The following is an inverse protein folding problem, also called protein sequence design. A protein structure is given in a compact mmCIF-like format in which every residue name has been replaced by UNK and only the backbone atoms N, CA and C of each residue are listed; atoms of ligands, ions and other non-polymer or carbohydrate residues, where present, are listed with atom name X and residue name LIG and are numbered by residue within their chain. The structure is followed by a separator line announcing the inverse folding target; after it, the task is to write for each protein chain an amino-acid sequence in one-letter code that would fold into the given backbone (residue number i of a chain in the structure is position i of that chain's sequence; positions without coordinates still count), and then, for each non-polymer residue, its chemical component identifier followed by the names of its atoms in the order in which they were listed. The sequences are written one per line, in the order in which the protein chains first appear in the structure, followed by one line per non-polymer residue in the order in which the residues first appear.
data_IF_599451129925
#
_entry.id   IF_599451129925
#
_cell.length_a   1.000
_cell.length_b   1.000
_cell.length_c   1.000
_cell.angle_alpha   90.00
_cell.angle_beta   90.00
_cell.angle_gamma   90.00
#
_symmetry.space_group_name_H-M   'P 1'
#
loop_
_entity.id
_entity.type
_entity.pdbx_description
1 polymer ?
#
# COMPACT_ATOMS: atom_id res chain seq x y z
N UNK A 1 12.33 -41.14 13.10
CA UNK A 1 12.22 -39.96 12.50
C UNK A 1 10.99 -39.32 13.08
N UNK A 2 11.16 -38.19 13.53
CA UNK A 2 10.17 -37.19 14.34
C UNK A 2 9.80 -36.13 13.36
N UNK A 3 8.61 -36.40 12.89
CA UNK A 3 7.67 -35.71 11.52
C UNK A 3 7.49 -34.42 12.73
N UNK A 4 7.97 -33.26 12.74
CA UNK A 4 7.36 -32.07 13.51
C UNK A 4 6.04 -31.45 12.84
N UNK A 5 4.94 -31.52 13.73
CA UNK A 5 3.74 -30.86 13.54
C UNK A 5 3.91 -29.17 13.34
N UNK A 6 3.41 -28.75 12.25
CA UNK A 6 3.70 -27.26 12.20
C UNK A 6 2.22 -26.66 12.79
N UNK A 7 2.11 -25.93 13.77
CA UNK A 7 1.02 -25.42 14.53
C UNK A 7 0.59 -24.32 13.84
N UNK A 8 -0.17 -23.63 13.14
CA UNK A 8 -0.47 -22.65 12.27
C UNK A 8 -1.62 -21.57 13.20
N UNK A 9 -1.21 -20.45 13.63
CA UNK A 9 -1.97 -19.57 14.19
C UNK A 9 -3.17 -18.81 13.66
N UNK A 10 -4.30 -19.38 14.03
CA UNK A 10 -5.79 -18.80 13.59
C UNK A 10 -5.27 -16.88 13.59
N UNK A 11 -6.07 -16.50 12.22
CA UNK A 11 -6.08 -14.81 12.67
C UNK A 11 -7.69 -14.68 12.69
N UNK A 12 -8.24 -14.76 13.95
CA UNK A 12 -9.68 -14.22 14.09
C UNK A 12 -9.77 -12.82 13.96
N UNK A 13 -10.59 -12.33 12.94
CA UNK A 13 -10.85 -10.72 12.83
C UNK A 13 -12.21 -10.86 13.20
N UNK A 14 -12.33 -10.42 14.29
CA UNK A 14 -13.01 -9.94 15.29
C UNK A 14 -13.47 -8.18 15.30
N UNK A 15 -14.34 -7.77 14.44
CA UNK A 15 -15.10 -6.42 14.75
C UNK A 15 -15.67 -5.92 15.98
N UNK A 16 -15.11 -5.21 16.85
CA UNK A 16 -15.26 -4.44 17.91
C UNK A 16 -14.76 -2.66 17.72
N UNK A 17 -15.79 -1.90 17.39
CA UNK A 17 -15.71 -0.89 17.47
C UNK A 17 -15.68 -0.51 18.99
N UNK A 18 -14.90 0.00 19.57
CA UNK A 18 -14.63 0.72 21.51
C UNK A 18 -13.80 2.01 20.64
N UNK A 19 -14.72 2.83 20.80
CA UNK A 19 -13.99 4.03 21.77
C UNK A 19 -13.05 3.96 22.62
N UNK A 20 -11.91 4.28 23.06
CA UNK A 20 -11.01 4.09 24.09
C UNK A 20 -9.75 5.41 23.98
N UNK A 21 -10.56 6.11 24.38
CA UNK A 21 -9.93 7.61 25.36
C UNK A 21 -8.38 7.16 25.48
N UNK A 22 -7.23 7.34 24.87
CA UNK A 22 -5.82 6.59 25.48
C UNK A 22 -5.39 8.07 26.23
N UNK A 23 -5.47 8.32 27.65
CA UNK A 23 -4.72 9.05 28.34
C UNK A 23 -3.26 9.27 27.73
N UNK A 24 -2.91 10.60 27.27
CA UNK A 24 -1.45 11.03 26.63
C UNK A 24 -0.48 11.06 28.52
N UNK A 25 0.12 9.54 28.08
CA UNK A 25 1.50 9.66 29.24
C UNK A 25 2.63 10.55 29.24
N UNK A 26 2.48 11.66 30.13
CA UNK A 26 3.33 12.99 30.56
C UNK A 26 5.04 12.21 30.53
N UNK A 27 5.70 11.87 30.42
CA UNK A 27 6.87 11.19 30.40
C UNK A 27 7.08 12.24 31.42
N UNK A 28 7.69 12.04 32.65
CA UNK A 28 7.81 12.82 34.11
C UNK A 28 9.78 12.76 33.96
N UNK A 29 10.25 13.83 33.56
CA UNK A 29 11.48 13.57 33.52
C UNK A 29 12.08 13.86 34.77
N UNK A 30 12.69 12.74 35.65
CA UNK A 30 13.48 12.49 36.50
C UNK A 30 15.09 13.11 36.46
N UNK A 31 15.06 14.38 37.28
CA UNK A 31 16.18 15.24 37.41
C UNK A 31 17.71 13.98 37.83
N UNK A 32 18.35 14.07 37.49
CA UNK A 32 19.34 13.22 38.13
C UNK A 32 20.33 14.58 39.05
N UNK A 33 20.44 13.64 40.48
CA UNK A 33 21.04 14.86 41.64
C UNK A 33 22.70 15.14 41.30
N UNK A 34 23.05 16.88 41.62
CA UNK A 34 24.09 16.67 42.04
C UNK A 34 24.88 16.22 42.77
N UNK A 35 26.28 15.64 42.78
CA UNK A 35 27.35 15.03 43.62
C UNK A 35 28.13 16.11 42.91
N UNK A 36 28.76 17.19 43.12
CA UNK A 36 30.50 17.23 43.21
C UNK A 36 30.86 17.87 44.27
N UNK A 37 32.11 16.64 44.70
CA UNK A 37 32.39 16.75 45.59
C UNK A 37 33.70 17.96 45.77
N UNK A 38 34.16 18.99 46.83
CA UNK A 38 34.70 19.58 47.08
C UNK A 38 35.92 19.53 46.50
N UNK A 39 36.90 20.54 46.27
CA UNK A 39 38.51 20.38 46.02
C UNK A 39 39.06 20.81 47.69
N UNK A 40 39.79 19.79 47.98
CA UNK A 40 40.37 19.62 49.22
C UNK A 40 41.89 20.92 49.31
N UNK A 41 42.27 21.39 50.27
CA UNK A 41 43.01 22.57 50.68
C UNK A 41 44.46 22.68 50.23
N UNK A 42 45.06 23.60 49.28
CA UNK A 42 46.40 23.94 49.65
C UNK A 42 46.73 23.91 50.92
N UNK A 43 47.93 23.28 51.03
CA UNK A 43 48.88 23.45 51.85
C UNK A 43 50.43 23.15 51.90
N UNK A 44 51.25 23.56 52.86
CA UNK A 44 52.67 24.17 52.02
C UNK A 44 54.08 23.28 52.31
N UNK A 45 55.22 23.24 51.81
CA UNK A 45 56.30 22.74 52.05
C UNK A 45 57.04 21.96 50.90
N UNK A 46 57.82 22.92 50.07
CA UNK A 46 59.14 23.05 49.80
C UNK A 46 60.28 21.72 50.19
N UNK A 47 61.49 22.45 49.54
CA UNK A 47 62.91 21.95 48.74
C UNK A 47 63.41 20.35 48.50
N UNK A 48 63.51 20.47 47.25
CA UNK A 48 65.23 19.98 46.97
C UNK A 48 65.11 19.91 45.48
N UNK A 49 65.88 21.35 44.64
CA UNK A 49 66.93 21.30 44.21
C UNK A 49 67.48 19.87 43.61
N UNK A 50 67.10 19.77 42.21
CA UNK A 50 68.23 18.60 41.74
C UNK A 50 68.08 19.50 39.93
N UNK A 51 69.03 19.99 39.36
CA UNK A 51 69.34 19.89 37.88
C UNK A 51 70.41 18.96 38.47
N UNK A 52 70.70 18.59 36.71
CA UNK A 52 71.94 18.36 36.08
C UNK A 52 71.50 18.90 34.85
N UNK A 53 72.95 19.93 34.65
CA UNK A 53 73.32 19.89 33.77
C UNK A 53 73.86 19.03 32.65
N UNK A 54 74.07 18.59 31.50
CA UNK A 54 74.77 17.86 30.35
C UNK A 54 74.02 17.56 29.18
N UNK A 55 73.92 18.06 28.01
CA UNK A 55 75.14 18.23 27.24
C UNK A 55 75.17 16.30 26.52
N UNK A 56 75.00 16.73 25.64
CA UNK A 56 75.02 15.62 24.22
C UNK A 56 74.72 15.73 23.12
N UNK A 57 75.51 16.22 22.50
CA UNK A 57 75.27 16.34 20.90
C UNK A 57 75.15 14.58 20.52
N UNK A 58 74.38 14.74 19.55
CA UNK A 58 74.15 13.10 18.98
C UNK A 58 73.98 13.62 17.32
N UNK A 59 75.18 13.66 17.24
CA UNK A 59 75.10 13.86 15.34
C UNK A 59 74.77 12.58 15.00
N UNK A 60 74.11 11.88 14.35
CA UNK A 60 73.69 10.85 13.60
C UNK A 60 74.07 10.70 12.22
N UNK A 61 75.90 10.26 12.26
CA UNK A 61 76.78 10.01 11.21
C UNK A 61 75.50 9.25 10.08
N UNK A 62 75.26 9.73 9.10
CA UNK A 62 74.97 9.08 8.33
C UNK A 62 76.07 7.76 7.61
N UNK A 63 75.53 6.61 7.80
CA UNK A 63 76.00 5.98 6.99
C UNK A 63 75.53 5.18 5.60
N UNK A 64 76.05 6.41 5.21
CA UNK A 64 76.06 5.90 3.02
C UNK A 64 76.73 4.22 3.31
N UNK A 65 75.08 3.66 3.29
CA UNK A 65 74.92 1.73 2.43
C UNK A 65 75.00 2.08 1.20
N UNK A 66 76.44 1.94 1.02
CA UNK A 66 76.66 1.57 -0.63
C UNK A 66 75.98 0.05 -1.63
N UNK A 67 74.86 0.08 -1.30
CA UNK A 67 74.13 -1.36 -2.14
C UNK A 67 72.92 -0.57 -2.82
N UNK A 68 73.33 -0.71 -4.29
CA UNK A 68 72.42 -1.21 -5.88
C UNK A 68 71.21 -0.42 -5.67
N UNK A 69 71.21 0.21 -7.04
CA UNK A 69 70.58 0.48 -8.03
C UNK A 69 69.84 1.34 -8.35
N UNK A 70 70.52 1.53 -9.85
CA UNK A 70 70.15 2.58 -10.63
C UNK A 70 69.19 2.54 -11.36
N UNK A 71 67.86 3.38 -10.41
CA UNK A 71 66.41 3.66 -10.93
C UNK A 71 66.47 5.16 -11.32
N UNK A 72 66.12 5.47 -12.25
CA UNK A 72 66.13 6.84 -12.68
C UNK A 72 65.36 7.86 -11.59
N UNK A 73 66.12 8.92 -11.51
CA UNK A 73 65.40 10.29 -10.20
C UNK A 73 64.05 11.05 -10.63
N UNK A 74 63.98 10.37 -12.13
CA UNK A 74 63.09 11.45 -12.80
C UNK A 74 61.09 11.26 -12.13
N UNK A 75 60.62 9.98 -12.37
CA UNK A 75 59.37 9.36 -12.10
C UNK A 75 58.65 9.85 -10.94
N UNK A 76 59.83 8.92 -9.68
CA UNK A 76 59.35 8.83 -8.42
C UNK A 76 59.32 10.15 -7.83
N UNK A 77 60.01 10.90 -7.98
CA UNK A 77 60.21 12.33 -7.37
C UNK A 77 59.15 12.89 -7.76
N UNK A 78 58.80 13.36 -9.27
CA UNK A 78 57.64 13.33 -9.60
C UNK A 78 56.07 13.27 -9.06
N UNK A 79 55.76 12.03 -8.97
CA UNK A 79 54.56 11.68 -8.23
C UNK A 79 54.57 11.96 -6.64
N UNK A 80 55.41 12.22 -5.87
CA UNK A 80 55.76 12.26 -4.70
C UNK A 80 55.40 13.98 -4.80
N UNK A 81 56.26 14.62 -5.91
CA UNK A 81 55.51 16.40 -5.85
C UNK A 81 53.98 16.28 -6.48
N UNK A 82 53.43 15.57 -7.10
CA UNK A 82 52.17 15.84 -7.47
C UNK A 82 51.03 15.53 -6.23
N UNK A 83 51.68 14.31 -5.64
CA UNK A 83 50.80 13.67 -4.27
C UNK A 83 50.80 14.67 -3.19
N UNK A 84 52.02 15.46 -3.00
CA UNK A 84 52.24 16.65 -1.97
C UNK A 84 51.32 18.24 -2.72
N UNK A 85 51.13 18.18 -3.77
CA UNK A 85 50.39 19.28 -4.71
C UNK A 85 48.90 18.67 -4.51
N UNK A 86 48.54 17.95 -4.40
CA UNK A 86 47.46 17.47 -4.44
C UNK A 86 46.90 17.42 -2.66
N UNK A 87 47.28 16.84 -1.71
CA UNK A 87 47.50 17.10 -0.05
C UNK A 87 47.62 18.66 0.04
N UNK A 88 48.53 19.39 -0.76
CA UNK A 88 48.10 20.95 -0.44
C UNK A 88 47.08 21.89 -0.60
N UNK A 89 46.39 21.45 -2.28
CA UNK A 89 45.38 21.59 -2.28
C UNK A 89 44.06 21.40 -1.86
N UNK A 90 43.81 20.05 -1.18
CA UNK A 90 43.03 19.13 -0.68
C UNK A 90 42.96 20.26 1.51
N UNK A 91 43.95 20.31 1.55
CA UNK A 91 44.33 21.18 2.76
C UNK A 91 43.61 22.13 2.80
N UNK A 92 44.19 23.35 1.46
CA UNK A 92 43.21 24.59 1.92
C UNK A 92 41.94 24.43 1.18
N UNK A 93 41.36 23.22 0.48
CA UNK A 93 39.73 23.25 0.65
C UNK A 93 39.27 22.79 1.54
N UNK A 94 39.93 21.87 2.53
CA UNK A 94 39.62 21.52 4.17
C UNK A 94 39.26 22.93 4.55
N UNK A 95 40.35 24.16 4.93
CA UNK A 95 40.03 25.13 5.39
C UNK A 95 38.70 26.02 4.98
N UNK A 96 38.48 25.64 3.57
CA UNK A 96 37.62 26.78 3.25
C UNK A 96 36.24 26.18 3.46
N UNK A 97 36.09 24.54 3.54
CA UNK A 97 34.85 23.48 3.75
C UNK A 97 34.62 24.03 5.26
N UNK A 98 35.76 24.15 6.13
CA UNK A 98 36.32 24.84 7.73
C UNK A 98 35.04 25.92 7.38
N UNK A 99 35.65 27.18 6.93
CA UNK A 99 35.33 28.28 6.88
C UNK A 99 34.14 28.19 6.77
N UNK A 100 33.41 27.93 5.40
CA UNK A 100 31.64 27.80 5.36
C UNK A 100 31.03 27.15 6.40
N UNK A 101 31.37 25.86 6.75
CA UNK A 101 30.17 24.97 8.00
C UNK A 101 30.60 25.82 8.95
N UNK A 102 31.85 26.92 9.65
CA UNK A 102 32.01 27.79 10.85
C UNK A 102 30.88 28.79 10.29
N UNK A 103 30.59 29.45 9.37
CA UNK A 103 29.84 30.58 8.62
C UNK A 103 28.40 30.15 8.55
N UNK A 104 27.77 28.70 8.75
CA UNK A 104 26.48 28.01 8.41
C UNK A 104 26.06 28.18 9.83
N UNK A 105 27.25 27.41 10.49
CA UNK A 105 26.82 27.26 12.09
C UNK A 105 26.30 28.74 13.11
N UNK A 106 26.35 29.88 12.26
CA UNK A 106 26.28 30.74 12.52
C UNK A 106 24.55 30.77 12.78
N UNK A 107 23.77 30.12 11.77
CA UNK A 107 22.02 29.93 12.67
C UNK A 107 22.13 29.86 14.18
N UNK A 108 21.83 31.20 14.34
CA UNK A 108 21.03 31.45 15.89
C UNK A 108 19.93 30.71 16.15
N UNK A 109 19.60 30.41 17.13
CA UNK A 109 18.30 29.54 17.32
C UNK A 109 16.86 30.39 17.35
N UNK A 110 16.18 29.90 16.43
CA UNK A 110 14.62 29.77 16.45
C UNK A 110 14.06 31.28 16.79
N UNK A 111 14.21 31.05 18.34
CA UNK A 111 13.92 32.56 18.97
C UNK A 111 14.14 33.53 19.32
N UNK A 112 15.47 34.16 18.35
CA UNK A 112 16.37 35.31 18.20
C UNK A 112 16.10 35.58 16.44
N UNK A 113 14.94 34.45 15.60
CA UNK A 113 14.68 34.89 14.48
C UNK A 113 13.30 35.33 13.84
N UNK A 114 13.23 35.76 15.22
CA UNK A 114 11.54 37.03 15.31
C UNK A 114 11.57 38.03 16.31
N UNK A 115 11.39 39.39 15.95
CA UNK A 115 10.47 40.00 14.99
C UNK A 115 10.71 40.86 14.30
N UNK A 116 10.80 41.07 12.86
CA UNK A 116 9.87 42.41 12.55
C UNK A 116 10.18 41.70 10.88
N UNK A 117 8.79 41.19 10.14
CA UNK A 117 8.67 41.57 8.40
C UNK A 117 9.29 40.26 7.66
N UNK A 118 8.71 39.28 7.00
CA UNK A 118 9.01 38.18 6.52
C UNK A 118 8.93 39.28 4.96
N UNK A 119 10.04 40.36 5.15
CA UNK A 119 9.97 40.94 3.37
C UNK A 119 11.46 41.65 3.30
N UNK A 120 12.29 41.52 4.62
CA UNK A 120 13.36 41.67 4.19
C UNK A 120 14.66 40.75 4.40
N UNK A 121 14.81 39.65 3.85
CA UNK A 121 15.03 38.40 3.79
C UNK A 121 16.83 38.53 3.33
N UNK A 122 17.05 39.45 2.92
CA UNK A 122 18.65 39.47 2.12
C UNK A 122 19.74 40.56 2.60
N UNK A 123 19.73 40.51 3.53
CA UNK A 123 20.68 42.23 3.65
C UNK A 123 21.33 42.12 4.76
N UNK A 124 21.01 41.24 6.33
CA UNK A 124 21.75 41.33 6.89
C UNK A 124 22.93 40.50 7.18
N UNK A 125 23.90 40.12 6.20
CA UNK A 125 25.10 39.35 6.02
C UNK A 125 25.93 40.50 6.52
N UNK A 126 26.65 40.33 7.97
CA UNK A 126 27.92 40.98 8.33
C UNK A 126 27.87 41.36 10.26
N UNK A 127 28.75 40.53 10.51
CA UNK A 127 29.74 40.88 11.52
C UNK A 127 29.51 41.87 12.92
N UNK A 128 28.29 41.96 13.12
CA UNK A 128 27.22 42.89 14.30
C UNK A 128 26.92 42.01 15.49
N UNK A 129 26.56 41.00 15.39
CA UNK A 129 25.20 40.15 16.22
C UNK A 129 26.06 39.50 17.15
N UNK A 130 27.96 39.50 17.27
CA UNK A 130 28.19 38.77 18.40
C UNK A 130 28.19 39.98 19.57
N UNK A 131 28.01 40.90 19.71
CA UNK A 131 28.22 41.82 20.79
C UNK A 131 27.03 41.38 21.65
N UNK A 132 25.58 41.15 21.00
CA UNK A 132 24.36 40.55 21.82
C UNK A 132 24.08 39.37 22.20
N UNK A 133 25.32 38.50 22.21
CA UNK A 133 25.41 37.40 23.17
C UNK A 133 25.37 37.58 24.63
N UNK A 134 24.75 36.97 25.56
CA UNK A 134 24.63 36.60 27.12
C UNK A 134 26.50 36.39 26.76
N UNK A 135 27.34 37.25 28.06
CA UNK A 135 28.62 36.80 27.98
C UNK A 135 28.78 34.72 27.78
N UNK A 136 28.17 34.39 28.57
CA UNK A 136 28.37 32.85 29.02
C UNK A 136 28.37 32.35 27.54
N UNK A 137 27.50 32.69 26.80
CA UNK A 137 26.95 31.76 25.27
C UNK A 137 27.90 32.13 24.49
N UNK A 138 28.34 33.22 24.54
CA UNK A 138 29.92 34.00 23.92
C UNK A 138 31.24 32.71 24.40
N UNK A 139 31.13 32.85 25.51
CA UNK A 139 32.03 32.23 25.74
C UNK A 139 32.60 30.55 25.56
N UNK A 140 31.05 30.15 25.36
CA UNK A 140 30.94 29.01 24.71
C UNK A 140 30.88 28.74 23.46
N UNK A 141 30.67 29.80 22.67
CA UNK A 141 30.98 29.74 20.96
C UNK A 141 32.40 30.35 20.68
N UNK A 142 33.19 30.96 21.73
CA UNK A 142 34.32 31.08 21.29
C UNK A 142 35.48 30.03 21.65
N UNK A 143 35.18 28.80 22.63
CA UNK A 143 35.31 28.09 23.22
C UNK A 143 35.31 26.73 21.84
N UNK A 144 33.93 26.67 21.40
CA UNK A 144 34.02 25.99 20.84
C UNK A 144 34.62 26.06 18.92
N UNK A 145 34.74 27.35 19.05
CA UNK A 145 35.22 27.97 17.65
C UNK A 145 36.61 27.74 17.76
N UNK A 146 36.87 27.82 18.93
CA UNK A 146 39.25 27.96 18.96
C UNK A 146 39.13 26.33 19.50
N UNK A 147 38.10 25.25 19.83
CA UNK A 147 38.31 24.04 20.16
C UNK A 147 37.63 23.11 18.05
N UNK A 148 37.13 23.59 17.61
CA UNK A 148 36.68 23.49 16.14
C UNK A 148 38.13 24.32 15.11
N UNK A 149 38.91 24.89 15.36
CA UNK A 149 39.62 25.47 14.62
C UNK A 149 40.83 24.49 14.84
N UNK A 150 41.03 24.22 16.47
CA UNK A 150 42.40 23.24 17.02
C UNK A 150 42.07 21.77 16.51
N UNK A 151 40.51 21.38 16.59
CA UNK A 151 40.47 19.84 16.50
C UNK A 151 39.64 19.97 14.65
N UNK A 152 40.32 20.78 13.98
CA UNK A 152 39.37 20.64 12.20
C UNK A 152 39.40 19.48 12.08
N UNK A 153 40.22 18.32 12.14
CA UNK A 153 39.98 16.87 11.08
C UNK A 153 38.68 16.05 11.83
N UNK A 154 38.87 16.50 13.10
CA UNK A 154 37.87 15.90 13.96
C UNK A 154 36.35 16.37 13.98
N UNK A 155 36.30 18.01 13.80
CA UNK A 155 35.04 18.93 13.19
C UNK A 155 34.30 18.29 12.26
N UNK A 156 34.89 18.09 11.03
CA UNK A 156 35.02 18.14 9.89
C UNK A 156 34.37 16.23 9.80
N UNK A 157 35.10 15.27 10.09
CA UNK A 157 34.65 14.20 10.52
C UNK A 157 32.92 14.28 11.12
N UNK A 158 32.87 14.60 12.23
CA UNK A 158 31.27 14.57 12.85
C UNK A 158 30.54 15.15 11.82
N UNK A 159 30.70 16.50 11.02
CA UNK A 159 29.92 17.31 10.59
C UNK A 159 29.13 15.96 9.46
N UNK A 160 30.46 15.81 8.39
CA UNK A 160 30.13 14.65 7.22
C UNK A 160 29.54 13.19 7.75
N UNK A 161 29.66 13.47 8.99
CA UNK A 161 28.65 11.69 9.69
C UNK A 161 27.07 12.38 10.36
N UNK A 162 27.07 13.67 10.67
CA UNK A 162 25.69 14.07 10.95
C UNK A 162 25.04 14.58 9.56
N UNK A 163 25.92 14.95 8.45
CA UNK A 163 25.15 15.28 7.22
C UNK A 163 24.80 13.81 6.97
N UNK A 164 25.53 12.95 6.38
CA UNK A 164 25.20 11.76 5.68
C UNK A 164 23.93 10.64 6.52
N UNK A 165 23.79 10.89 8.13
CA UNK A 165 22.70 10.64 8.89
C UNK A 165 21.57 11.14 8.49
N UNK A 166 21.58 12.66 7.91
CA UNK A 166 20.47 13.35 7.67
C UNK A 166 20.02 13.07 6.55
N UNK A 167 20.85 12.86 5.19
CA UNK A 167 20.30 12.38 3.33
C UNK A 167 20.40 11.08 3.77
N UNK A 168 20.60 9.76 4.62
CA UNK A 168 20.34 9.20 4.49
C UNK A 168 18.91 8.90 5.49
N UNK A 169 18.44 9.50 6.34
CA UNK A 169 16.93 9.58 6.80
C UNK A 169 16.31 10.39 5.81
N UNK A 170 16.50 11.53 5.10
CA UNK A 170 16.07 11.71 4.11
C UNK A 170 15.36 11.53 2.80
N UNK A 171 16.30 10.23 2.47
CA UNK A 171 16.68 9.31 1.63
C UNK A 171 15.30 8.23 2.02
N UNK A 172 15.63 7.72 3.01
CA UNK A 172 14.72 6.75 3.78
C UNK A 172 13.20 7.22 3.89
N UNK A 173 12.73 8.78 4.54
CA UNK A 173 11.59 8.84 4.14
C UNK A 173 10.90 9.15 2.89
N UNK A 174 11.72 9.79 2.12
CA UNK A 174 11.37 9.68 0.75
C UNK A 174 11.07 7.92 -0.05
N UNK A 175 12.04 7.55 0.18
CA UNK A 175 11.96 6.17 -0.31
C UNK A 175 10.60 5.31 -0.20
N UNK A 176 10.38 5.49 1.47
CA UNK A 176 9.23 5.01 2.13
C UNK A 176 7.46 5.50 1.31
N UNK A 177 7.77 7.12 1.04
CA UNK A 177 6.93 7.58 0.45
C UNK A 177 6.72 7.29 -0.89
N UNK A 178 7.56 6.96 -1.64
CA UNK A 178 7.90 6.40 -3.16
C UNK A 178 6.74 4.93 -2.97
N UNK A 179 7.18 3.90 -2.05
CA UNK A 179 6.77 2.96 -1.80
C UNK A 179 5.65 3.09 -1.08
N UNK A 180 4.63 3.86 -0.95
CA UNK A 180 3.58 4.00 -0.42
C UNK A 180 2.80 4.94 -1.32
N UNK A 181 3.12 5.37 -2.59
CA UNK A 181 2.58 5.93 -3.40
C UNK A 181 2.56 4.86 -4.58
N UNK A 182 3.24 3.93 -4.40
CA UNK A 182 3.41 2.78 -5.76
C UNK A 182 2.76 1.50 -5.19
N UNK A 183 2.68 1.63 -3.86
CA UNK A 183 1.96 0.09 -3.45
C UNK A 183 -0.07 0.94 -3.68
N UNK A 184 -0.30 1.75 -3.08
CA UNK A 184 -1.75 2.60 -3.97
C UNK A 184 -1.99 2.30 -4.95
N UNK A 185 -0.92 2.85 -6.14
CA UNK A 185 -1.23 2.74 -7.20
C UNK A 185 -1.39 1.24 -7.87
N UNK A 186 -0.80 0.25 -7.17
CA UNK A 186 -0.96 -1.13 -7.48
C UNK A 186 -2.05 -1.38 -7.31
N UNK A 187 -2.61 -1.42 -5.90
CA UNK A 187 -3.74 -1.67 -5.10
C UNK A 187 -5.46 -1.20 -6.30
N UNK A 188 -5.28 0.18 -6.94
CA UNK A 188 -5.92 0.38 -7.65
C UNK A 188 -6.26 -0.04 -8.97
N UNK A 189 -4.84 -0.21 -9.57
CA UNK A 189 -4.98 -1.15 -10.72
C UNK A 189 -5.85 -2.16 -10.16
N UNK A 190 -5.54 -2.95 -9.25
CA UNK A 190 -6.09 -4.31 -8.90
C UNK A 190 -7.49 -4.62 -8.69
N UNK A 191 -7.72 -3.27 -8.02
CA UNK A 191 -9.32 -2.59 -7.88
C UNK A 191 -10.05 -3.06 -8.95
N UNK A 192 -9.33 -2.00 -10.38
CA UNK A 192 -10.22 -1.88 -11.27
C UNK A 192 -10.30 -2.91 -12.22
N UNK A 193 -9.07 -3.81 -12.16
CA UNK A 193 -8.87 -5.01 -12.96
C UNK A 193 -9.92 -6.29 -12.35
N UNK A 194 -10.31 -6.19 -10.99
CA UNK A 194 -11.34 -7.34 -9.93
C UNK A 194 -12.72 -6.28 -10.79
N UNK A 195 -13.14 -5.42 -10.40
CA UNK A 195 -14.29 -4.64 -11.24
C UNK A 195 -14.60 -5.21 -12.64
N UNK A 196 -13.45 -4.89 -13.84
CA UNK A 196 -13.61 -5.03 -14.88
C UNK A 196 -13.89 -6.72 -15.27
N UNK A 197 -13.56 -7.26 -14.47
CA UNK A 197 -13.47 -8.59 -14.36
C UNK A 197 -14.65 -8.98 -13.68
N UNK A 198 -15.50 -8.67 -12.96
CA UNK A 198 -17.26 -8.94 -12.23
C UNK A 198 -18.09 -8.55 -13.12
N UNK A 199 -17.59 -7.28 -14.35
CA UNK A 199 -18.25 -6.91 -15.37
C UNK A 199 -18.31 -8.50 -16.11
N UNK A 200 -17.45 -8.45 -16.78
CA UNK A 200 -17.36 -9.28 -17.88
C UNK A 200 -18.09 -10.94 -17.28
N UNK A 201 -17.67 -10.95 -15.97
CA UNK A 201 -18.30 -12.45 -15.42
C UNK A 201 -19.67 -12.14 -15.67
N UNK A 202 -21.04 -10.91 -15.18
CA UNK A 202 -21.99 -10.42 -15.45
C UNK A 202 -22.79 -10.92 -16.51
N UNK A 203 -21.83 -10.26 -17.77
CA UNK A 203 -22.33 -10.22 -18.77
C UNK A 203 -22.60 -11.57 -19.53
N UNK A 204 -21.56 -12.07 -19.11
CA UNK A 204 -21.40 -13.59 -19.61
C UNK A 204 -22.39 -14.71 -18.92
N UNK A 205 -22.49 -14.23 -18.02
CA UNK A 205 -24.00 -14.79 -17.05
C UNK A 205 -25.68 -14.56 -17.92
N UNK A 206 -25.11 -13.13 -18.19
CA UNK A 206 -26.36 -12.58 -19.09
C UNK A 206 -26.51 -13.39 -20.34
N UNK A 207 -25.34 -13.81 -21.02
CA UNK A 207 -25.81 -14.14 -22.33
C UNK A 207 -25.73 -15.77 -22.13
N UNK A 208 -25.34 -16.12 -21.40
CA UNK A 208 -25.77 -17.76 -20.68
C UNK A 208 -27.23 -17.53 -20.69
N UNK A 209 -27.52 -16.61 -19.76
CA UNK A 209 -29.53 -16.99 -19.21
C UNK A 209 -29.76 -16.51 -21.35
N UNK A 210 -29.56 -15.70 -21.74
CA UNK A 210 -30.11 -15.70 -23.33
C UNK A 210 -30.49 -16.87 -24.20
N UNK A 211 -29.32 -17.34 -24.22
CA UNK A 211 -28.51 -18.62 -25.08
C UNK A 211 -29.55 -19.69 -24.66
N UNK A 212 -29.81 -19.99 -23.45
CA UNK A 212 -30.66 -21.28 -22.76
C UNK A 212 -31.90 -20.74 -22.44
N UNK A 213 -32.56 -19.75 -22.83
CA UNK A 213 -33.73 -19.08 -23.31
C UNK A 213 -34.17 -19.76 -24.62
N UNK A 214 -33.07 -19.61 -25.58
CA UNK A 214 -33.29 -19.58 -27.00
C UNK A 214 -33.19 -20.99 -27.22
N UNK A 215 -32.44 -21.58 -26.45
CA UNK A 215 -32.68 -23.61 -26.68
C UNK A 215 -34.06 -23.78 -26.37
N UNK A 216 -33.90 -23.27 -24.80
CA UNK A 216 -35.56 -23.88 -24.24
C UNK A 216 -36.46 -23.86 -25.54
N UNK A 217 -36.70 -22.20 -26.15
CA UNK A 217 -37.96 -22.21 -26.94
C UNK A 217 -37.35 -22.89 -28.44
N UNK A 218 -36.75 -23.31 -28.62
CA UNK A 218 -36.80 -24.09 -29.89
C UNK A 218 -37.39 -25.03 -29.21
N UNK A 219 -36.76 -26.10 -28.26
CA UNK A 219 -37.92 -27.53 -27.27
C UNK A 219 -38.90 -27.36 -27.55
N UNK A 220 -39.66 -26.09 -26.82
CA UNK A 220 -40.73 -26.01 -26.70
C UNK A 220 -41.56 -25.86 -28.24
N UNK A 221 -41.49 -25.19 -29.15
CA UNK A 221 -41.39 -25.39 -30.30
C UNK A 221 -41.37 -26.36 -31.36
N UNK A 222 -40.52 -27.27 -31.05
CA UNK A 222 -40.49 -28.01 -31.86
C UNK A 222 -41.26 -29.26 -31.61
N UNK A 223 -41.99 -29.57 -30.34
CA UNK A 223 -42.82 -30.24 -30.29
C UNK A 223 -44.57 -30.15 -30.80
N UNK A 224 -45.06 -28.90 -31.17
CA UNK A 224 -46.05 -28.07 -31.67
C UNK A 224 -46.22 -28.82 -33.10
N UNK A 225 -44.95 -29.25 -34.22
CA UNK A 225 -45.29 -29.57 -35.59
C UNK A 225 -45.41 -31.06 -35.55
N UNK A 226 -45.32 -31.49 -34.74
CA UNK A 226 -44.80 -33.12 -34.82
C UNK A 226 -46.76 -33.61 -34.32
N UNK A 227 -47.44 -33.40 -33.41
CA UNK A 227 -48.28 -33.69 -32.81
C UNK A 227 -49.93 -33.74 -33.58
N UNK A 228 -49.70 -33.28 -34.67
CA UNK A 228 -51.03 -33.72 -35.78
C UNK A 228 -51.41 -34.95 -35.92
N UNK A 229 -50.30 -35.73 -36.08
CA UNK A 229 -50.10 -37.22 -37.06
C UNK A 229 -50.12 -38.74 -35.93
N UNK A 230 -50.48 -38.64 -34.85
CA UNK A 230 -50.35 -39.58 -34.25
C UNK A 230 -51.86 -39.68 -32.66
N UNK A 231 -52.62 -40.27 -33.56
CA UNK A 231 -53.91 -40.43 -33.03
C UNK A 231 -53.81 -41.32 -31.33
N UNK A 232 -54.88 -40.96 -30.78
CA UNK A 232 -55.77 -41.98 -29.65
C UNK A 232 -54.67 -43.15 -28.81
N UNK A 233 -54.42 -43.10 -27.58
CA UNK A 233 -53.63 -44.19 -26.91
C UNK A 233 -53.41 -43.54 -25.64
N UNK A 234 -54.03 -44.20 -24.39
CA UNK A 234 -53.65 -45.11 -23.32
C UNK A 234 -52.37 -44.07 -22.19
N UNK A 235 -53.52 -43.36 -21.22
CA UNK A 235 -52.68 -42.47 -19.81
C UNK A 235 -51.68 -43.71 -19.31
N UNK A 236 -51.02 -44.37 -20.05
CA UNK A 236 -49.72 -45.33 -18.93
C UNK A 236 -48.59 -45.02 -19.73
N UNK A 237 -48.60 -44.51 -21.18
CA UNK A 237 -47.16 -44.35 -22.02
C UNK A 237 -46.82 -43.22 -21.51
N UNK A 238 -47.34 -42.00 -20.57
CA UNK A 238 -46.70 -40.70 -21.43
C UNK A 238 -45.13 -40.63 -20.03
N UNK A 239 -44.69 -40.95 -19.45
CA UNK A 239 -43.43 -41.20 -18.79
C UNK A 239 -42.67 -42.14 -19.65
N UNK A 240 -42.78 -43.00 -20.72
CA UNK A 240 -42.12 -43.98 -21.51
C UNK A 240 -41.45 -43.16 -22.73
N UNK A 241 -42.67 -42.56 -23.03
CA UNK A 241 -41.77 -41.84 -24.07
C UNK A 241 -41.20 -40.37 -24.09
N UNK A 242 -41.27 -39.73 -22.63
CA UNK A 242 -40.94 -38.44 -21.87
C UNK A 242 -39.04 -38.73 -22.04
N UNK A 243 -38.63 -40.03 -21.88
CA UNK A 243 -37.12 -40.51 -22.11
C UNK A 243 -37.02 -40.91 -23.21
N UNK A 244 -37.74 -41.57 -24.41
CA UNK A 244 -37.72 -42.13 -25.58
C UNK A 244 -37.67 -41.06 -26.64
N UNK A 245 -38.39 -39.66 -26.31
CA UNK A 245 -37.93 -38.23 -27.10
C UNK A 245 -37.36 -37.29 -27.07
N UNK A 246 -36.34 -37.35 -26.06
CA UNK A 246 -35.06 -37.10 -25.45
C UNK A 246 -35.09 -35.75 -25.73
N UNK A 247 -36.09 -34.82 -24.59
CA UNK A 247 -35.91 -33.91 -24.35
C UNK A 247 -36.07 -33.05 -22.85
N UNK A 248 -35.88 -34.28 -22.04
CA UNK A 248 -35.51 -34.21 -20.53
C UNK A 248 -34.31 -32.75 -19.79
N UNK A 249 -34.78 -32.04 -19.90
CA UNK A 249 -34.50 -30.44 -18.68
C UNK A 249 -34.11 -31.01 -17.85
N UNK A 250 -32.78 -30.54 -17.07
CA UNK A 250 -32.87 -30.58 -15.50
C UNK A 250 -32.71 -29.17 -14.69
N UNK A 251 -32.72 -28.84 -13.92
CA UNK A 251 -33.44 -27.54 -12.92
C UNK A 251 -32.65 -26.71 -13.01
N UNK A 252 -31.37 -27.33 -13.11
CA UNK A 252 -29.93 -26.16 -13.02
C UNK A 252 -30.15 -25.34 -14.59
N UNK A 253 -30.63 -26.31 -15.20
CA UNK A 253 -30.99 -25.73 -16.56
C UNK A 253 -31.94 -24.80 -17.21
N UNK A 254 -32.60 -24.20 -16.24
CA UNK A 254 -33.52 -23.20 -16.25
C UNK A 254 -32.91 -21.95 -16.20
N UNK A 255 -32.83 -20.91 -16.91
CA UNK A 255 -32.04 -19.74 -16.73
C UNK A 255 -32.99 -18.70 -15.93
N UNK A 256 -32.46 -19.31 -14.56
CA UNK A 256 -33.09 -18.20 -13.47
C UNK A 256 -32.60 -16.72 -13.66
N UNK A 257 -32.76 -15.90 -13.41
CA UNK A 257 -32.70 -14.49 -13.35
C UNK A 257 -31.79 -13.70 -12.35
N UNK A 258 -31.14 -14.56 -12.09
CA UNK A 258 -30.03 -14.12 -10.92
C UNK A 258 -28.81 -14.19 -11.06
N UNK A 259 -27.66 -13.81 -10.52
CA UNK A 259 -26.02 -14.37 -10.45
C UNK A 259 -26.00 -15.30 -9.81
N UNK A 260 -25.19 -16.14 -10.18
CA UNK A 260 -24.91 -17.48 -9.20
C UNK A 260 -23.96 -16.62 -8.17
N UNK A 261 -24.06 -17.38 -6.97
CA UNK A 261 -23.62 -16.81 -5.20
C UNK A 261 -21.71 -16.57 -5.88
N UNK A 262 -21.64 -15.62 -5.43
CA UNK A 262 -20.13 -15.41 -5.30
C UNK A 262 -19.56 -16.06 -4.45
N UNK A 263 -18.13 -16.30 -3.65
CA UNK A 263 -17.41 -16.61 -2.81
C UNK A 263 -17.43 -16.29 -1.76
N UNK A 264 -17.62 -14.83 -1.32
CA UNK A 264 -17.98 -13.72 -0.88
C UNK A 264 -19.35 -13.97 0.08
N UNK A 265 -20.48 -14.71 -0.57
CA UNK A 265 -21.84 -14.16 -0.02
C UNK A 265 -22.07 -15.10 1.05
N UNK A 266 -22.49 -14.77 2.25
CA UNK A 266 -23.41 -15.60 2.90
C UNK A 266 -24.48 -16.39 2.62
N UNK A 267 -24.47 -17.52 3.62
CA UNK A 267 -25.30 -19.06 2.78
C UNK A 267 -27.11 -18.85 3.41
N UNK A 268 -27.50 -17.62 2.29
CA UNK A 268 -28.78 -17.04 1.89
C UNK A 268 -29.59 -18.42 1.05
N UNK A 269 -30.78 -18.71 1.44
CA UNK A 269 -31.58 -19.46 0.77
C UNK A 269 -31.62 -19.33 -0.63
N UNK A 270 -31.61 -20.02 -1.20
CA UNK A 270 -31.60 -19.96 -3.16
C UNK A 270 -32.67 -19.23 -3.70
N UNK A 271 -34.05 -19.61 -2.84
CA UNK A 271 -35.28 -18.92 -3.45
C UNK A 271 -35.15 -17.56 -2.27
N UNK A 272 -34.45 -17.19 -1.44
CA UNK A 272 -34.57 -15.70 -0.81
C UNK A 272 -33.61 -14.68 -1.53
N UNK A 273 -32.56 -15.31 -2.64
CA UNK A 273 -32.46 -14.75 -3.33
C UNK A 273 -32.91 -14.06 -4.78
N UNK A 274 -33.91 -14.68 -5.03
CA UNK A 274 -35.48 -14.60 -5.67
C UNK A 274 -35.84 -13.10 -5.69
N UNK A 275 -35.28 -12.25 -4.99
CA UNK A 275 -35.72 -10.61 -5.02
C UNK A 275 -36.05 -9.61 -5.61
N UNK A 276 -36.32 -9.05 -5.38
CA UNK A 276 -36.82 -7.71 -6.68
C UNK A 276 -35.15 -7.14 -6.85
N UNK A 277 -34.82 -6.10 -5.60
CA UNK A 277 -32.92 -6.51 -6.23
C UNK A 277 -32.28 -7.43 -7.09
N UNK A 278 -32.14 -7.89 -6.88
CA UNK A 278 -31.51 -8.97 -7.61
C UNK A 278 -31.64 -9.68 -9.04
N UNK A 279 -33.11 -9.64 -9.37
CA UNK A 279 -33.85 -9.20 -10.52
C UNK A 279 -33.96 -8.65 -11.32
N UNK A 280 -33.90 -7.67 -10.83
CA UNK A 280 -33.70 -5.90 -11.77
C UNK A 280 -32.40 -6.22 -11.57
N UNK A 281 -31.32 -6.07 -10.98
CA UNK A 281 -29.54 -5.72 -10.95
C UNK A 281 -29.44 -6.84 -12.49
N UNK A 282 -30.20 -8.00 -12.45
CA UNK A 282 -29.54 -8.68 -13.26
C UNK A 282 -30.38 -8.56 -14.55
N UNK A 283 -31.44 -8.34 -14.88
CA UNK A 283 -31.58 -8.14 -16.02
C UNK A 283 -31.51 -6.63 -16.63
N UNK A 284 -31.50 -5.40 -15.63
CA UNK A 284 -31.89 -4.08 -16.37
C UNK A 284 -31.11 -4.03 -15.53
N UNK A 285 -29.41 -3.92 -15.06
CA UNK A 285 -28.61 -3.14 -13.62
C UNK A 285 -27.59 -2.64 -14.45
N UNK A 286 -27.75 -3.14 -15.87
CA UNK A 286 -26.17 -2.54 -17.10
C UNK A 286 -27.05 -1.11 -18.03
N UNK A 287 -28.52 -1.13 -17.78
CA UNK A 287 -29.28 0.21 -18.07
C UNK A 287 -28.96 1.15 -17.24
N UNK A 288 -28.68 2.22 -17.95
CA UNK A 288 -28.22 3.57 -17.07
C UNK A 288 -30.13 3.69 -16.13
N UNK A 289 -30.34 4.53 -15.63
CA UNK A 289 -31.84 4.77 -14.65
C UNK A 289 -32.25 5.87 -14.67
N UNK A 290 -32.09 5.94 -16.26
CA UNK A 290 -32.65 7.12 -16.89
C UNK A 290 -34.33 7.00 -17.91
N UNK A 291 -34.50 7.86 -17.29
CA UNK A 291 -35.67 8.42 -18.36
C UNK A 291 -35.76 7.24 -20.09
N UNK A 292 -34.83 7.58 -20.89
CA UNK A 292 -34.26 7.27 -22.18
C UNK A 292 -33.96 5.97 -22.32
N UNK A 293 -33.51 4.91 -21.38
CA UNK A 293 -33.46 3.47 -21.39
C UNK A 293 -34.84 3.36 -20.65
N UNK A 294 -36.30 3.80 -19.62
CA UNK A 294 -37.04 3.18 -19.27
C UNK A 294 -37.98 2.56 -20.17
N UNK A 295 -38.01 2.67 -21.67
CA UNK A 295 -38.66 1.99 -22.74
C UNK A 295 -38.35 0.67 -23.00
N UNK A 296 -36.50 0.33 -23.00
CA UNK A 296 -35.80 -0.44 -22.74
C UNK A 296 -35.96 -1.64 -21.60
N UNK A 297 -35.81 -0.76 -20.46
CA UNK A 297 -36.07 -1.76 -19.11
C UNK A 297 -36.94 -2.61 -19.19
N UNK A 298 -38.25 -1.92 -19.81
CA UNK A 298 -39.87 -2.36 -19.78
C UNK A 298 -39.78 -3.25 -20.83
N UNK A 299 -39.56 -3.26 -21.94
CA UNK A 299 -39.23 -4.35 -23.11
C UNK A 299 -38.74 -5.56 -22.74
N UNK A 300 -37.29 -5.51 -21.65
CA UNK A 300 -36.60 -6.93 -21.29
C UNK A 300 -37.70 -7.40 -19.94
N UNK A 301 -38.26 -6.64 -19.42
CA UNK A 301 -38.90 -7.10 -18.12
C UNK A 301 -40.04 -7.84 -18.78
N UNK A 302 -40.79 -7.38 -19.59
CA UNK A 302 -41.96 -7.71 -20.25
C UNK A 302 -41.25 -8.93 -20.48
N UNK A 303 -40.81 -9.31 -21.88
CA UNK A 303 -40.30 -10.36 -22.23
C UNK A 303 -39.65 -11.71 -21.24
N UNK A 304 -39.10 -11.53 -20.52
CA UNK A 304 -38.94 -11.60 -18.68
C UNK A 304 -40.41 -12.44 -18.41
N UNK A 305 -41.37 -12.03 -18.18
CA UNK A 305 -42.47 -12.00 -18.12
C UNK A 305 -43.32 -12.88 -18.45
N UNK A 306 -43.02 -13.00 -19.90
CA UNK A 306 -43.86 -13.51 -20.92
C UNK A 306 -43.06 -15.42 -21.06
N UNK A 307 -41.66 -15.41 -20.68
CA UNK A 307 -41.12 -16.44 -20.17
C UNK A 307 -41.37 -16.79 -18.91
N UNK A 308 -41.92 -16.35 -18.43
CA UNK A 308 -42.17 -17.21 -16.95
C UNK A 308 -43.63 -17.00 -16.36
N UNK A 309 -44.81 -16.30 -17.63
CA UNK A 309 -46.24 -17.18 -17.51
C UNK A 309 -46.26 -18.13 -16.92
N UNK A 310 -46.94 -18.40 -15.83
CA UNK A 310 -47.81 -19.73 -15.53
C UNK A 310 -48.10 -20.81 -16.51
N UNK A 311 -48.79 -20.11 -17.26
CA UNK A 311 -49.43 -21.29 -18.71
C UNK A 311 -48.35 -21.79 -19.37
N UNK A 312 -47.15 -21.04 -19.95
CA UNK A 312 -46.00 -21.26 -20.76
C UNK A 312 -44.75 -21.88 -19.60
N UNK A 313 -44.66 -21.54 -18.57
CA UNK A 313 -43.48 -21.96 -17.97
C UNK A 313 -44.08 -23.52 -17.20
N UNK A 314 -45.57 -23.58 -16.86
CA UNK A 314 -45.76 -24.93 -16.44
C UNK A 314 -45.53 -26.14 -17.45
N UNK A 315 -45.75 -26.13 -18.97
CA UNK A 315 -45.46 -26.59 -20.04
C UNK A 315 -43.99 -26.70 -19.51
N UNK A 316 -42.98 -26.05 -19.54
CA UNK A 316 -41.11 -26.50 -19.62
C UNK A 316 -41.65 -27.20 -18.02
N UNK A 317 -42.29 -26.51 -17.30
CA UNK A 317 -42.26 -27.47 -15.53
C UNK A 317 -42.49 -29.06 -15.79
N UNK A 318 -43.55 -29.75 -16.59
CA UNK A 318 -43.54 -30.91 -17.14
C UNK A 318 -42.31 -31.80 -17.96
N UNK A 319 -41.63 -31.10 -18.43
CA UNK A 319 -40.28 -31.21 -19.02
C UNK A 319 -38.80 -31.48 -18.18
N UNK A 320 -38.75 -31.09 -17.24
CA UNK A 320 -37.94 -31.30 -15.61
C UNK A 320 -38.06 -32.65 -15.28
N UNK A 321 -36.75 -32.95 -15.16
CA UNK A 321 -36.42 -34.66 -14.67
C UNK A 321 -37.10 -34.37 -13.55
N UNK A 322 -38.10 -35.41 -13.26
CA UNK A 322 -38.77 -36.09 -11.67
C UNK A 322 -37.94 -36.53 -10.76
N UNK A 323 -36.47 -36.03 -10.51
CA UNK A 323 -35.20 -36.22 -9.07
C UNK A 323 -35.88 -35.12 -8.41
N UNK A 324 -35.95 -35.44 -6.94
CA UNK A 324 -36.09 -34.79 -5.80
C UNK A 324 -36.98 -33.78 -5.78
N UNK A 325 -37.90 -34.26 -6.10
CA UNK A 325 -39.22 -32.76 -6.23
C UNK A 325 -38.67 -31.56 -7.07
N UNK A 326 -37.82 -32.07 -8.32
CA UNK A 326 -37.25 -30.62 -9.10
C UNK A 326 -38.13 -29.94 -9.60
N UNK A 327 -39.14 -31.11 -10.61
CA UNK A 327 -40.64 -30.01 -10.64
C UNK A 327 -41.33 -29.12 -9.78
N UNK A 328 -41.17 -29.68 -8.64
CA UNK A 328 -42.46 -28.57 -7.51
C UNK A 328 -41.29 -27.64 -7.50
N UNK A 329 -39.70 -27.93 -7.06
CA UNK A 329 -39.42 -26.57 -6.73
C UNK A 329 -39.24 -26.00 -8.07
N UNK A 330 -39.25 -26.39 -9.14
CA UNK A 330 -39.15 -25.49 -10.87
C UNK A 330 -40.86 -24.27 -10.75
N UNK A 331 -41.29 -25.06 -10.00
CA UNK A 331 -43.11 -24.63 -10.32
C UNK A 331 -42.89 -23.45 -9.39
N UNK A 332 -42.05 -23.43 -8.24
CA UNK A 332 -42.61 -22.90 -7.03
C UNK A 332 -41.46 -21.89 -7.29
N UNK A 333 -39.82 -21.56 -7.45
CA UNK A 333 -39.50 -20.68 -8.01
C UNK A 333 -39.80 -19.96 -9.03
N UNK A 334 -40.14 -20.67 -10.19
CA UNK A 334 -41.02 -19.67 -11.57
C UNK A 334 -42.31 -18.63 -11.10
N UNK A 335 -43.37 -19.36 -9.90
CA UNK A 335 -43.99 -18.64 -9.51
C UNK A 335 -43.44 -17.50 -9.02
N UNK A 336 -42.16 -17.17 -8.01
CA UNK A 336 -41.96 -16.16 -7.10
C UNK A 336 -41.12 -15.62 -8.34
N UNK A 337 -40.33 -15.97 -8.65
CA UNK A 337 -39.67 -15.32 -10.48
C UNK A 337 -40.96 -14.10 -10.91
N UNK A 338 -42.35 -14.70 -11.35
CA UNK A 338 -43.39 -14.69 -12.03
C UNK A 338 -44.04 -13.05 -11.34
N UNK A 339 -44.29 -13.29 -9.27
CA UNK A 339 -44.50 -12.72 -9.14
C UNK A 339 -43.75 -11.15 -9.05
N UNK A 340 -42.12 -11.48 -8.76
CA UNK A 340 -41.10 -10.25 -8.54
C UNK A 340 -41.03 -9.36 -9.82
N UNK A 341 -41.38 -10.05 -11.62
CA UNK A 341 -41.36 -9.37 -12.36
C UNK A 341 -42.76 -8.46 -12.99
N UNK A 342 -43.94 -8.96 -11.91
CA UNK A 342 -45.02 -8.46 -12.10
C UNK A 342 -44.88 -6.70 -10.99
N UNK A 343 -44.09 -7.07 -10.04
CA UNK A 343 -44.11 -6.07 -8.98
C UNK A 343 -43.03 -5.06 -9.88
N UNK A 344 -41.82 -5.06 -10.14
CA UNK A 344 -40.90 -4.36 -11.18
C UNK A 344 -41.28 -4.30 -12.06
N UNK A 345 -42.43 -4.67 -13.41
CA UNK A 345 -43.14 -3.80 -14.48
C UNK A 345 -44.32 -2.61 -14.14
N UNK A 346 -44.87 -2.82 -12.67
CA UNK A 346 -45.48 -1.79 -12.00
C UNK A 346 -44.84 -0.54 -11.65
N UNK A 347 -43.39 -0.76 -11.10
CA UNK A 347 -42.62 -0.15 -10.76
C UNK A 347 -41.78 1.04 -11.77
N UNK A 348 -41.45 0.23 -12.98
CA UNK A 348 -41.26 1.36 -13.83
C UNK A 348 -41.83 2.25 -15.10
N UNK A 349 -42.53 3.08 -14.25
CA UNK A 349 -42.98 4.36 -15.05
C UNK A 349 -42.10 5.17 -16.25
#
# INVERSE_FOLDING_TARGET
MVVGKLRMKNTDDNHQSSQINKPRKRRQRTRSPSIDPPPEPYGPGNVMDEFPSGSSSGSRALKADKGKSRQQPGQAADDDFQTKLRDALNADNEDLRLESLLEDEVTLPRRWQDHQSRAHAHSDLNGHQLARLEPAEYEEYIRKRMWSQSHQKNYLYLKDQEEQKRKAREEAQQARKKQRADAKLRAERESLKQANQKLKSQQRCRDAYTRRWELLNYLLNSDGSKAETAGEGESGSRQKLKDEMGQVIEFEEIPWPVYPPSESDDPISAVERLNISSIREFLVGHLADDRSTAPARKKIIRAALLSYHPDRFDRLVHRVKDIDKAPQKAKEWGLRVSQVLNELNQTID
#
